data_IF_376111844559
#
_entry.id   IF_376111844559
#
_cell.length_a   1.000
_cell.length_b   1.000
_cell.length_c   1.000
_cell.angle_alpha   90.00
_cell.angle_beta   90.00
_cell.angle_gamma   90.00
#
_symmetry.space_group_name_H-M   'P 1'
#
loop_
_entity.id
_entity.type
_entity.pdbx_description
1 polymer ?
#
# COMPACT_ATOMS: atom_id res chain seq x y z
N UNK A 1 -2.88 -3.33 21.77
CA UNK A 1 -1.78 -3.13 21.06
C UNK A 1 -2.43 -2.21 19.69
N UNK A 2 -1.73 -1.10 19.65
CA UNK A 2 -2.00 -0.55 18.19
C UNK A 2 -1.60 -1.41 17.38
N UNK A 3 -1.90 -1.70 16.67
CA UNK A 3 -1.38 -2.41 15.22
C UNK A 3 -1.02 -0.84 14.01
N UNK A 4 0.20 -0.47 14.31
CA UNK A 4 0.85 0.82 14.07
C UNK A 4 0.80 0.55 12.46
N UNK A 5 0.16 0.93 11.29
CA UNK A 5 0.45 0.21 10.12
C UNK A 5 2.00 0.95 9.51
N UNK A 6 2.84 -0.01 8.74
CA UNK A 6 3.84 0.31 7.92
C UNK A 6 3.84 0.38 6.99
N UNK A 7 4.42 1.32 6.25
CA UNK A 7 4.67 1.85 4.83
C UNK A 7 5.42 2.12 4.56
N UNK A 8 6.30 1.33 3.49
CA UNK A 8 7.96 1.20 2.62
C UNK A 8 7.91 1.19 1.46
N UNK A 9 8.55 2.27 1.01
CA UNK A 9 8.58 3.07 0.05
C UNK A 9 9.75 1.37 -0.91
N UNK A 10 9.38 0.95 -1.81
CA UNK A 10 10.28 0.05 -2.25
C UNK A 10 11.05 0.08 -3.67
N UNK A 11 10.07 0.92 -4.34
CA UNK A 11 10.21 1.26 -5.87
C UNK A 11 9.10 2.53 -5.74
N UNK A 12 9.06 3.60 -7.26
CA UNK A 12 8.31 4.33 -7.68
C UNK A 12 7.09 3.83 -7.62
N UNK A 13 6.99 2.76 -8.20
CA UNK A 13 5.48 2.27 -8.43
C UNK A 13 5.37 0.75 -7.60
N UNK A 14 6.35 0.34 -6.07
CA UNK A 14 5.94 -0.15 -5.47
C UNK A 14 6.32 -0.40 -4.03
N UNK A 15 5.20 -0.44 -3.26
CA UNK A 15 5.26 -0.26 -1.67
C UNK A 15 4.68 -1.53 -1.24
N UNK A 16 5.34 -1.50 0.54
CA UNK A 16 5.05 -2.40 1.06
C UNK A 16 4.52 -2.29 2.13
N UNK A 17 3.05 -2.75 2.49
CA UNK A 17 2.18 -1.71 3.73
C UNK A 17 1.90 -3.32 4.30
N UNK A 18 2.21 -3.05 5.55
CA UNK A 18 2.75 -4.64 6.74
C UNK A 18 2.76 -5.97 5.94
N UNK A 19 3.81 -5.55 5.18
CA UNK A 19 4.00 -6.54 4.37
C UNK A 19 3.55 -7.10 3.67
N UNK A 20 2.43 -6.73 3.17
CA UNK A 20 1.61 -6.70 1.60
C UNK A 20 2.01 -5.80 0.38
N UNK A 21 2.88 -6.36 -0.65
CA UNK A 21 3.04 -5.50 -1.90
C UNK A 21 1.74 -4.92 -1.94
N UNK A 22 2.31 -3.47 -2.34
CA UNK A 22 0.94 -2.80 -3.21
C UNK A 22 1.71 -2.49 -4.89
N UNK A 23 1.68 -2.35 -5.56
CA UNK A 23 2.40 -1.73 -7.12
C UNK A 23 1.21 -1.35 -7.78
N UNK A 24 1.39 -0.55 -8.43
CA UNK A 24 0.98 0.61 -9.65
C UNK A 24 0.97 -0.10 -10.91
N UNK A 25 -0.45 -0.07 -11.29
CA UNK A 25 -0.13 -1.06 -12.91
C UNK A 25 -0.35 0.16 -13.74
N UNK A 26 -0.13 -0.81 -15.52
CA UNK A 26 -0.04 0.32 -16.44
C UNK A 26 -0.91 1.34 -16.50
N UNK A 27 -2.01 1.09 -15.78
CA UNK A 27 -3.46 1.84 -15.87
C UNK A 27 -3.42 2.80 -14.89
N UNK A 28 -2.32 3.27 -13.91
CA UNK A 28 -1.81 4.02 -12.76
C UNK A 28 -2.82 3.43 -11.64
N UNK A 29 -3.49 2.27 -11.75
CA UNK A 29 -3.97 2.05 -10.05
C UNK A 29 -3.34 0.80 -9.67
N UNK A 30 -3.39 1.12 -7.78
CA UNK A 30 -2.37 0.63 -6.95
C UNK A 30 -3.60 -0.91 -7.21
N UNK A 31 -2.61 -2.04 -6.88
CA UNK A 31 -3.24 -3.17 -6.78
C UNK A 31 -2.26 -4.21 -5.89
N UNK A 32 -2.88 -5.26 -5.46
CA UNK A 32 -2.29 -5.60 -4.20
C UNK A 32 -2.37 -7.54 -5.14
N UNK A 33 -1.30 -8.07 -5.60
CA UNK A 33 -0.92 -8.92 -6.60
C UNK A 33 -1.54 -10.78 -5.59
N UNK A 34 -0.88 -10.45 -4.73
CA UNK A 34 -0.52 -11.97 -3.72
C UNK A 34 -1.17 -12.12 -2.49
N UNK A 35 -1.91 -10.46 -1.92
CA UNK A 35 -2.53 -10.72 -0.88
C UNK A 35 -3.94 -9.48 -0.74
N UNK A 36 -4.37 -9.75 -0.26
CA UNK A 36 -5.79 -9.28 0.19
C UNK A 36 -5.75 -7.93 1.50
N UNK A 37 -5.59 -7.11 1.64
CA UNK A 37 -5.39 -6.17 2.36
C UNK A 37 -6.70 -5.55 2.98
N UNK A 38 -6.25 -5.55 3.76
CA UNK A 38 -7.56 -4.94 5.31
C UNK A 38 -8.06 -3.57 4.52
N UNK A 39 -9.51 -3.26 4.50
CA UNK A 39 -9.85 -1.95 4.63
C UNK A 39 -8.96 -1.04 5.78
N UNK A 40 -8.09 -1.41 6.86
CA UNK A 40 -7.59 -0.01 7.20
C UNK A 40 -6.46 0.09 6.57
N UNK A 41 -5.15 -0.93 6.19
CA UNK A 41 -4.13 -0.85 4.98
C UNK A 41 -4.37 0.11 3.68
N UNK A 42 -6.06 -0.37 2.73
CA UNK A 42 -6.07 0.12 1.85
C UNK A 42 -6.28 1.82 2.79
N UNK A 43 -7.11 2.10 3.59
CA UNK A 43 -7.18 3.50 3.84
C UNK A 43 -5.68 4.39 4.25
N UNK A 44 -5.22 3.87 4.74
CA UNK A 44 -3.72 4.49 5.61
C UNK A 44 -2.70 4.42 3.97
N UNK A 45 -2.86 3.05 3.23
CA UNK A 45 -2.29 3.67 1.72
C UNK A 45 -2.75 4.18 0.95
N UNK A 46 -4.26 4.65 0.63
CA UNK A 46 -4.22 5.82 0.22
C UNK A 46 -4.07 7.35 0.93
N UNK A 47 -4.24 7.50 2.27
CA UNK A 47 -3.60 8.41 2.57
C UNK A 47 -2.13 9.01 2.67
N UNK A 48 -1.96 8.01 2.44
CA UNK A 48 0.11 8.33 2.35
C UNK A 48 0.18 8.79 1.28
N UNK A 49 -0.35 8.03 0.05
CA UNK A 49 -0.18 8.50 -1.48
C UNK A 49 -0.46 9.95 -1.40
N UNK A 50 -1.88 10.70 -0.98
CA UNK A 50 -2.19 11.76 -0.95
C UNK A 50 -1.47 12.70 -0.19
N UNK A 51 -0.31 12.50 0.34
CA UNK A 51 0.83 13.40 1.21
C UNK A 51 2.15 13.77 -0.34
N UNK A 52 1.88 13.48 -0.56
CA UNK A 52 2.82 13.29 -2.61
C UNK A 52 1.71 13.83 -3.79
#
# INVERSE_FOLDING_TARGET
>A
MSNKIKIQRVHSQHYVVNGKAFIQNEQGEWVTPFDTPTEEEKTAFKNFLKQF
#
